data_IF_498387294970
#
_entry.id   IF_498387294970
#
_cell.length_a   1.000
_cell.length_b   1.000
_cell.length_c   1.000
_cell.angle_alpha   90.00
_cell.angle_beta   90.00
_cell.angle_gamma   90.00
#
_symmetry.space_group_name_H-M   'P 1'
#
loop_
_entity.id
_entity.type
_entity.pdbx_description
1 polymer ?
#
# COMPACT_ATOMS: atom_id res chain seq x y z
N UNK A 1 -1.63 31.92 20.75
CA UNK A 1 -2.98 31.09 20.42
C UNK A 1 -2.11 29.82 19.56
N UNK A 2 -2.48 29.15 20.22
CA UNK A 2 -1.73 27.30 19.55
C UNK A 2 -2.78 26.98 18.16
N UNK A 3 -2.02 27.03 17.00
CA UNK A 3 -2.40 26.56 15.79
C UNK A 3 -2.63 25.37 15.64
N UNK A 4 -4.20 25.00 15.28
CA UNK A 4 -4.64 23.89 15.33
C UNK A 4 -4.50 23.20 13.81
N UNK A 5 -3.46 21.79 13.99
CA UNK A 5 -3.47 20.93 12.41
C UNK A 5 -4.26 20.03 12.07
N UNK A 6 -4.83 19.70 10.79
CA UNK A 6 -5.39 18.37 10.55
C UNK A 6 -4.37 17.57 9.83
N UNK A 7 -4.30 16.95 9.86
CA UNK A 7 -3.80 15.52 9.02
C UNK A 7 -4.64 14.67 8.21
N UNK A 8 -5.18 14.79 7.06
CA UNK A 8 -5.48 13.41 6.92
C UNK A 8 -5.33 12.41 5.94
N UNK A 9 -5.53 11.61 6.77
CA UNK A 9 -4.77 10.23 6.28
C UNK A 9 -3.68 9.64 7.49
N UNK A 10 -4.08 8.73 8.09
CA UNK A 10 -2.94 8.26 9.38
C UNK A 10 -1.82 6.85 9.06
N UNK A 11 -1.74 7.06 7.60
CA UNK A 11 -0.30 6.27 6.40
C UNK A 11 0.92 6.78 7.11
N UNK A 12 1.74 6.13 6.55
CA UNK A 12 3.16 6.71 6.37
C UNK A 12 3.45 8.01 5.93
N UNK A 13 2.77 8.95 5.38
CA UNK A 13 2.91 10.39 4.96
C UNK A 13 2.62 11.20 6.15
N UNK A 14 1.02 10.77 6.38
CA UNK A 14 0.52 11.70 8.12
C UNK A 14 1.83 11.07 9.08
N UNK A 15 1.69 9.90 9.43
CA UNK A 15 2.53 10.32 10.47
C UNK A 15 3.97 10.50 10.52
N UNK A 16 4.89 10.49 8.74
CA UNK A 16 5.88 11.55 9.31
C UNK A 16 5.28 12.74 9.05
N UNK A 17 4.55 13.67 8.75
CA UNK A 17 4.41 14.63 8.51
C UNK A 17 3.99 15.12 9.99
N UNK A 18 3.01 14.43 10.89
CA UNK A 18 2.98 14.72 12.00
C UNK A 18 4.12 14.99 12.81
N UNK A 19 5.21 14.26 12.45
CA UNK A 19 6.32 14.28 13.46
C UNK A 19 7.57 15.34 12.75
N UNK A 20 7.25 15.43 11.68
CA UNK A 20 8.33 17.19 11.05
C UNK A 20 7.59 18.22 11.32
N UNK A 21 5.75 18.26 11.38
CA UNK A 21 5.58 19.45 12.25
C UNK A 21 5.73 19.75 13.53
N UNK A 22 5.74 18.29 14.45
CA UNK A 22 6.24 18.59 15.66
C UNK A 22 7.48 18.89 16.15
N UNK A 23 8.33 18.13 15.22
CA UNK A 23 9.46 19.55 15.19
C UNK A 23 9.67 20.79 14.41
N UNK A 24 9.34 21.13 13.17
CA UNK A 24 9.12 22.55 13.02
C UNK A 24 8.20 23.96 13.96
N UNK A 25 7.09 23.24 14.69
CA UNK A 25 5.82 23.68 15.00
C UNK A 25 6.06 23.01 16.11
N UNK A 26 6.75 23.35 18.04
CA UNK A 26 6.32 22.62 18.85
C UNK A 26 5.51 22.53 19.26
N UNK A 27 4.51 23.93 19.66
CA UNK A 27 3.81 24.74 19.70
C UNK A 27 1.94 24.61 19.02
N UNK A 28 1.84 23.51 18.18
CA UNK A 28 0.77 23.49 17.58
C UNK A 28 0.14 22.07 18.22
N UNK A 29 -1.10 21.92 18.27
CA UNK A 29 -2.30 20.80 18.22
C UNK A 29 -1.82 19.73 16.78
N UNK A 30 -1.99 18.83 16.66
CA UNK A 30 -1.91 17.82 15.58
C UNK A 30 -3.13 16.97 16.27
N UNK A 31 -4.11 16.61 14.53
CA UNK A 31 -4.76 15.51 14.66
C UNK A 31 -4.98 15.03 13.45
N UNK A 32 -4.68 13.50 13.34
CA UNK A 32 -4.58 13.12 12.47
C UNK A 32 -6.17 11.92 12.09
N UNK A 33 -6.49 12.40 11.17
CA UNK A 33 -7.94 12.10 10.95
C UNK A 33 -8.35 10.80 9.84
N UNK A 34 -8.27 9.58 10.10
CA UNK A 34 -8.45 8.37 9.55
C UNK A 34 -9.91 8.14 9.07
N UNK A 35 -10.31 7.40 8.08
CA UNK A 35 -11.34 6.58 7.48
C UNK A 35 -11.48 5.60 8.26
N UNK A 36 -10.49 5.03 8.39
CA UNK A 36 -10.59 3.14 8.85
C UNK A 36 -10.42 3.86 10.25
N UNK A 37 -11.34 2.87 11.36
CA UNK A 37 -10.89 2.84 12.85
C UNK A 37 -9.65 2.55 13.83
N UNK A 38 -8.83 2.13 12.53
CA UNK A 38 -7.56 1.98 12.67
C UNK A 38 -6.50 2.71 11.86
N UNK A 39 -5.01 3.03 12.65
CA UNK A 39 -3.92 3.79 12.00
C UNK A 39 -3.41 2.84 10.90
N UNK A 40 -2.41 3.84 10.61
CA UNK A 40 -0.82 3.42 9.78
C UNK A 40 -1.12 2.99 8.50
N UNK A 41 -2.43 2.87 8.11
CA UNK A 41 -2.78 2.54 6.31
C UNK A 41 -1.88 1.70 5.23
N UNK A 42 -1.47 1.92 4.59
CA UNK A 42 -0.36 0.75 3.78
C UNK A 42 0.51 0.40 4.61
N UNK A 43 1.41 0.77 5.69
CA UNK A 43 2.33 0.20 6.49
C UNK A 43 1.29 -1.15 6.93
N UNK A 44 0.38 -1.32 7.33
CA UNK A 44 -0.97 -2.39 8.37
C UNK A 44 -1.33 -2.99 7.34
N UNK A 45 -1.81 -2.30 5.95
CA UNK A 45 -2.46 -3.30 4.97
C UNK A 45 -1.99 -3.11 3.27
N UNK A 46 -0.95 -2.62 2.97
CA UNK A 46 -0.39 -2.74 1.63
C UNK A 46 1.17 -3.43 1.68
N UNK A 47 1.98 -3.06 2.94
CA UNK A 47 3.25 -3.56 3.06
C UNK A 47 2.78 -5.47 3.46
N UNK A 48 3.73 -6.43 1.94
CA UNK A 48 3.12 -7.75 2.29
C UNK A 48 3.01 -8.33 3.88
N UNK A 49 2.00 -9.14 4.50
CA UNK A 49 1.79 -9.50 5.33
C UNK A 49 3.19 -10.26 6.35
N UNK A 50 4.00 -10.99 5.49
CA UNK A 50 5.46 -11.58 5.86
C UNK A 50 6.45 -10.63 5.95
N UNK A 51 6.05 -8.95 5.56
CA UNK A 51 7.44 -8.47 5.50
C UNK A 51 7.57 -7.57 7.58
N UNK A 52 7.47 -8.19 8.33
CA UNK A 52 7.25 -7.71 9.55
C UNK A 52 8.05 -6.38 10.12
N UNK A 53 9.75 -6.90 9.29
CA UNK A 53 10.84 -6.40 9.23
C UNK A 53 10.28 -4.30 9.08
N UNK A 54 9.52 -4.38 7.89
CA UNK A 54 9.33 -3.20 7.32
C UNK A 54 7.73 -2.75 8.13
N UNK A 55 7.10 -3.67 8.64
CA UNK A 55 5.91 -3.41 9.13
C UNK A 55 6.32 -2.65 10.91
N UNK A 56 7.58 -2.96 11.29
CA UNK A 56 8.12 -2.47 12.48
C UNK A 56 8.29 -1.02 12.68
N UNK A 57 8.01 -0.04 11.87
CA UNK A 57 8.02 1.03 11.24
C UNK A 57 6.87 1.87 12.11
N UNK A 58 5.68 0.93 12.57
CA UNK A 58 4.81 1.20 13.26
C UNK A 58 5.16 1.59 14.63
N UNK A 59 6.36 0.81 15.32
CA UNK A 59 6.54 1.21 16.70
C UNK A 59 7.26 2.59 16.84
N UNK A 60 8.04 3.54 15.38
CA UNK A 60 8.06 4.88 15.58
C UNK A 60 6.82 5.53 15.57
N UNK A 61 5.66 5.02 14.62
CA UNK A 61 4.79 6.24 14.89
C UNK A 61 4.09 6.36 15.89
N UNK A 62 4.08 5.32 16.61
CA UNK A 62 3.18 4.96 17.51
C UNK A 62 3.22 6.07 18.94
N UNK A 63 4.83 5.84 18.64
CA UNK A 63 5.26 7.50 19.49
C UNK A 63 4.37 9.24 19.57
N UNK A 64 3.98 9.07 18.42
CA UNK A 64 3.62 10.31 18.14
C UNK A 64 2.37 10.26 19.01
N UNK A 65 1.46 9.51 19.14
CA UNK A 65 0.40 9.27 20.04
C UNK A 65 0.60 9.30 21.65
N UNK A 66 1.53 8.57 21.77
CA UNK A 66 1.59 8.09 22.64
C UNK A 66 2.74 8.92 23.99
N UNK A 67 3.65 9.82 22.86
CA UNK A 67 4.65 10.99 24.11
C UNK A 67 4.13 12.00 23.16
N UNK A 68 3.78 12.67 21.68
CA UNK A 68 4.01 13.33 21.80
C UNK A 68 2.80 13.93 21.17
N UNK A 69 1.99 13.80 22.30
CA UNK A 69 0.25 14.97 21.95
C UNK A 69 -0.32 14.73 20.50
N UNK A 70 -0.50 13.60 19.60
CA UNK A 70 -0.46 13.99 18.55
C UNK A 70 -1.93 13.19 18.69
N UNK A 71 -2.87 13.78 18.74
CA UNK A 71 -4.28 13.37 18.28
C UNK A 71 -4.79 12.37 17.54
N UNK A 72 -5.44 11.27 17.79
CA UNK A 72 -6.15 10.34 16.41
C UNK A 72 -7.56 10.26 16.71
N UNK A 73 -8.18 10.45 15.36
CA UNK A 73 -9.88 10.42 14.53
C UNK A 73 -9.47 9.22 13.99
N UNK A 74 -9.75 8.41 14.28
CA UNK A 74 -10.22 7.29 13.58
C UNK A 74 -11.93 6.91 13.70
N UNK A 75 -12.08 6.47 12.18
CA UNK A 75 -13.37 6.03 11.74
C UNK A 75 -14.14 7.55 11.32
N UNK A 76 -13.70 8.41 10.48
CA UNK A 76 -14.16 10.00 10.74
C UNK A 76 -13.46 9.79 8.59
N UNK A 77 -14.56 9.87 7.90
CA UNK A 77 -14.19 9.54 6.47
C UNK A 77 -14.24 11.23 5.94
N UNK A 78 -12.84 11.82 5.48
CA UNK A 78 -13.18 13.37 4.76
C UNK A 78 -12.80 13.00 3.63
N UNK A 79 -14.47 13.66 2.97
CA UNK A 79 -14.20 13.23 1.39
C UNK A 79 -15.35 14.55 0.65
N UNK A 80 -16.04 13.83 -0.24
CA UNK A 80 -17.04 14.62 -1.03
C UNK A 80 -18.29 13.79 -1.25
N UNK A 81 -19.34 14.15 -1.07
CA UNK A 81 -20.80 13.55 -1.65
C UNK A 81 -20.79 12.78 -0.29
N UNK A 82 -22.58 11.93 -0.55
CA UNK A 82 -23.51 10.96 0.80
C UNK A 82 -22.45 10.28 1.46
N UNK A 83 -21.07 9.99 0.88
CA UNK A 83 -20.28 8.79 1.80
C UNK A 83 -19.32 9.76 2.93
N UNK A 84 -19.10 10.54 2.84
CA UNK A 84 -18.19 11.68 3.98
C UNK A 84 -18.82 11.56 4.97
N UNK A 85 -18.30 11.57 6.34
CA UNK A 85 -18.74 12.21 6.92
C UNK A 85 -18.82 13.85 7.49
N UNK A 86 -17.31 14.12 7.28
CA UNK A 86 -16.75 15.92 6.76
C UNK A 86 -16.54 15.94 5.48
N UNK A 87 -17.20 16.91 5.06
CA UNK A 87 -16.44 18.04 3.82
C UNK A 87 -15.14 18.30 4.07
N UNK A 88 -14.06 18.44 3.04
CA UNK A 88 -13.17 19.53 2.99
C UNK A 88 -13.33 20.77 3.33
N UNK A 89 -14.29 21.44 3.43
CA UNK A 89 -14.66 22.60 3.27
C UNK A 89 -14.95 23.20 4.96
N UNK A 90 -16.32 21.98 5.63
CA UNK A 90 -16.32 21.86 7.62
C UNK A 90 -14.82 21.83 7.65
N UNK A 91 -13.91 21.10 7.46
CA UNK A 91 -12.63 20.49 7.84
C UNK A 91 -11.93 21.85 8.13
N UNK A 92 -11.80 22.87 7.06
CA UNK A 92 -11.09 23.62 6.92
C UNK A 92 -11.93 25.18 8.22
N UNK A 93 -13.15 24.61 8.29
CA UNK A 93 -13.51 25.37 9.17
C UNK A 93 -13.53 25.25 10.96
N UNK A 94 -12.81 24.10 10.61
CA UNK A 94 -12.43 23.27 12.63
C UNK A 94 -10.99 23.88 12.71
N UNK A 95 -10.29 23.53 11.78
CA UNK A 95 -8.66 23.77 11.68
C UNK A 95 -8.00 25.08 10.87
N UNK A 96 -7.18 25.28 11.32
CA UNK A 96 -6.23 26.44 10.44
C UNK A 96 -5.32 25.92 9.61
N UNK A 97 -5.16 24.59 9.75
CA UNK A 97 -3.94 24.17 8.75
C UNK A 97 -4.85 22.33 8.24
N UNK A 98 -4.93 22.19 7.19
CA UNK A 98 -4.88 20.55 6.56
C UNK A 98 -4.04 20.58 5.79
N UNK A 99 -3.91 19.19 6.02
CA UNK A 99 -2.77 18.28 4.96
C UNK A 99 -3.26 17.28 4.44
N UNK A 100 -3.25 17.08 3.05
CA UNK A 100 -4.47 15.72 2.57
C UNK A 100 -2.90 14.54 2.75
N UNK A 101 -2.81 13.74 2.99
CA UNK A 101 -1.82 12.82 3.00
C UNK A 101 -2.67 11.28 2.99
N UNK A 102 -3.39 11.24 2.27
CA UNK A 102 -4.39 9.88 2.29
C UNK A 102 -4.44 8.81 1.23
N UNK A 103 -2.59 8.97 0.44
CA UNK A 103 -2.32 8.28 -0.09
C UNK A 103 -2.97 7.98 -1.57
N UNK A 104 -2.52 7.16 -2.14
CA UNK A 104 -3.24 6.05 -3.44
C UNK A 104 -4.10 5.13 -3.10
N UNK A 105 -4.74 4.17 -3.32
CA UNK A 105 -5.44 3.06 -3.00
C UNK A 105 -5.85 2.50 -4.34
N UNK A 106 -6.20 3.43 -5.26
CA UNK A 106 -6.51 2.37 -6.75
C UNK A 106 -5.55 1.86 -7.61
N UNK A 107 -5.66 0.58 -7.91
CA UNK A 107 -5.02 0.06 -8.83
C UNK A 107 -5.24 0.32 -10.55
N UNK A 108 -3.90 0.88 -11.09
CA UNK A 108 -3.55 1.18 -12.15
C UNK A 108 -4.28 0.04 -13.17
N UNK A 109 -4.83 0.34 -13.94
CA UNK A 109 -5.46 -0.54 -15.04
C UNK A 109 -4.78 -0.99 -16.06
N UNK A 110 -4.56 -1.95 -16.81
CA UNK A 110 -4.16 -2.36 -17.96
C UNK A 110 -4.55 -1.22 -19.33
N UNK A 111 -6.05 -1.13 -18.84
CA UNK A 111 -6.98 -0.36 -20.40
C UNK A 111 -6.94 -1.37 -21.72
N UNK A 112 -7.18 -2.57 -20.80
CA UNK A 112 -7.55 -3.75 -22.49
C UNK A 112 -9.29 -4.07 -21.73
N UNK A 113 -9.94 -4.47 -23.03
CA UNK A 113 -11.00 -4.87 -23.23
C UNK A 113 -11.03 -5.95 -22.24
N UNK A 114 -12.37 -5.79 -21.29
CA UNK A 114 -12.84 -6.91 -20.67
C UNK A 114 -11.70 -7.09 -19.66
N UNK A 115 -10.81 -6.42 -19.15
CA UNK A 115 -10.45 -6.53 -17.75
C UNK A 115 -10.83 -6.30 -16.26
N UNK A 116 -12.14 -5.98 -16.03
CA UNK A 116 -13.00 -5.97 -15.55
C UNK A 116 -13.47 -7.80 -15.14
N UNK A 117 -13.01 -8.60 -16.04
CA UNK A 117 -13.56 -9.74 -15.84
C UNK A 117 -13.51 -10.93 -14.80
N UNK A 118 -13.80 -11.78 -14.36
CA UNK A 118 -13.52 -12.67 -13.50
C UNK A 118 -12.15 -13.46 -13.42
N UNK A 119 -11.45 -13.37 -12.80
CA UNK A 119 -10.00 -13.46 -12.57
C UNK A 119 -8.83 -12.51 -12.68
N UNK A 120 -9.09 -11.33 -12.93
CA UNK A 120 -8.27 -10.13 -13.47
C UNK A 120 -8.53 -9.38 -11.74
N UNK A 121 -7.29 -9.42 -11.37
CA UNK A 121 -6.59 -8.61 -10.07
C UNK A 121 -6.01 -7.41 -10.03
N UNK A 122 -6.37 -6.45 -9.48
CA UNK A 122 -4.95 -5.57 -8.62
C UNK A 122 -4.02 -5.91 -7.87
N UNK A 123 -2.63 -6.06 -7.93
CA UNK A 123 -1.85 -6.40 -6.78
C UNK A 123 -2.73 -5.59 -5.51
N UNK A 124 -2.71 -4.31 -5.68
CA UNK A 124 -2.83 -3.32 -4.44
C UNK A 124 -3.86 -3.98 -3.52
N UNK A 125 -5.11 -4.17 -4.66
CA UNK A 125 -6.52 -5.00 -3.66
C UNK A 125 -5.95 -6.58 -3.38
N UNK A 126 -5.58 -7.34 -4.08
CA UNK A 126 -4.84 -8.67 -3.93
C UNK A 126 -3.70 -8.49 -2.20
N UNK A 127 -2.91 -7.09 -2.29
CA UNK A 127 -2.64 -7.38 -0.80
C UNK A 127 -3.12 -7.02 0.16
N UNK A 128 -3.90 -5.89 -0.15
CA UNK A 128 -5.32 -5.74 0.83
C UNK A 128 -6.08 -6.89 1.64
N UNK A 129 -6.38 -7.35 0.24
CA UNK A 129 -6.89 -8.60 0.57
C UNK A 129 -6.55 -9.54 2.00
N UNK A 130 -5.08 -10.34 1.25
CA UNK A 130 -4.11 -10.74 2.23
C UNK A 130 -3.77 -10.05 3.30
N UNK A 131 -3.73 -8.48 3.58
CA UNK A 131 -3.41 -8.23 4.73
C UNK A 131 -5.17 -7.69 5.52
N UNK A 132 -6.21 -8.56 5.47
CA UNK A 132 -7.03 -8.45 6.02
C UNK A 132 -7.80 -7.00 5.88
N UNK A 133 -7.86 -6.20 4.79
CA UNK A 133 -7.85 -5.09 4.90
C UNK A 133 -9.95 -4.77 4.63
N UNK A 134 -10.66 -4.10 5.58
CA UNK A 134 -12.20 -4.12 5.53
C UNK A 134 -12.47 -4.02 4.34
N UNK A 135 -12.59 -3.56 3.64
CA UNK A 135 -13.13 -3.07 1.89
C UNK A 135 -12.77 -3.96 1.29
N UNK A 136 -11.87 -5.06 1.56
CA UNK A 136 -11.87 -6.26 0.38
C UNK A 136 -11.38 -6.99 0.89
N UNK A 137 -12.42 -7.59 1.37
CA UNK A 137 -13.05 -8.47 1.88
C UNK A 137 -13.50 -9.85 0.95
N UNK A 138 -14.56 -8.76 0.00
CA UNK A 138 -15.27 -9.22 -0.57
C UNK A 138 -14.55 -9.49 -2.21
N UNK A 139 -13.31 -9.79 -2.01
CA UNK A 139 -12.48 -9.55 -3.35
C UNK A 139 -12.25 -11.54 -3.31
N UNK A 140 -12.07 -11.92 -2.72
CA UNK A 140 -11.64 -13.12 -2.49
C UNK A 140 -11.27 -14.13 -3.40
N UNK A 141 -9.86 -13.79 -3.91
CA UNK A 141 -9.24 -14.00 -5.20
C UNK A 141 -9.16 -15.48 -5.62
N UNK A 142 -9.64 -16.17 -6.80
CA UNK A 142 -9.20 -17.97 -7.27
C UNK A 142 -8.19 -17.47 -8.00
N UNK A 143 -6.94 -17.74 -7.69
CA UNK A 143 -6.26 -17.68 -8.77
C UNK A 143 -5.93 -18.89 -9.53
N UNK A 144 -6.57 -20.33 -9.74
CA UNK A 144 -6.35 -21.50 -10.45
C UNK A 144 -4.77 -21.80 -10.09
N UNK A 145 -4.31 -22.30 -10.81
CA UNK A 145 -3.62 -23.21 -11.09
C UNK A 145 -1.89 -22.07 -12.13
N UNK A 146 -2.84 -21.47 -13.37
CA UNK A 146 -1.49 -20.82 -13.84
C UNK A 146 -2.27 -18.96 -13.49
N UNK A 147 -1.09 -18.41 -13.32
CA UNK A 147 -1.00 -17.03 -13.31
C UNK A 147 -0.42 -16.39 -13.84
N UNK A 148 -0.88 -15.19 -14.53
CA UNK A 148 0.07 -13.89 -14.91
C UNK A 148 0.29 -12.83 -14.22
N UNK A 149 1.08 -12.18 -13.65
CA UNK A 149 1.47 -10.76 -12.83
C UNK A 149 1.97 -9.89 -14.03
N UNK A 150 1.48 -8.82 -14.02
CA UNK A 150 1.79 -8.19 -15.35
C UNK A 150 2.60 -6.95 -14.54
N UNK A 151 3.64 -6.60 -14.92
CA UNK A 151 4.54 -5.77 -13.83
C UNK A 151 5.80 -6.17 -13.43
N UNK A 152 7.28 -6.04 -13.12
CA UNK A 152 8.17 -6.44 -12.70
C UNK A 152 8.97 -5.59 -11.37
N UNK A 153 8.59 -4.77 -10.70
CA UNK A 153 8.61 -4.07 -9.57
C UNK A 153 8.46 -4.82 -8.08
N UNK A 154 8.59 -4.53 -6.97
CA UNK A 154 8.74 -5.28 -5.65
C UNK A 154 7.72 -5.84 -5.79
N UNK A 155 6.30 -4.72 -5.82
CA UNK A 155 4.81 -5.36 -5.35
C UNK A 155 4.50 -6.58 -6.22
N UNK A 156 5.21 -6.67 -7.51
CA UNK A 156 4.89 -8.25 -8.21
C UNK A 156 5.81 -9.56 -7.97
N UNK A 157 6.92 -8.80 -7.20
CA UNK A 157 7.66 -9.84 -6.61
C UNK A 157 6.99 -10.39 -5.11
N UNK A 158 6.43 -9.61 -4.55
CA UNK A 158 5.84 -9.47 -3.33
C UNK A 158 4.37 -10.53 -3.75
N UNK A 159 3.95 -10.27 -4.30
CA UNK A 159 2.89 -11.03 -5.30
C UNK A 159 3.28 -12.52 -5.44
N UNK A 160 4.15 -12.60 -6.24
CA UNK A 160 5.03 -13.82 -6.38
C UNK A 160 5.01 -14.63 -5.25
N UNK A 161 5.67 -14.22 -4.63
CA UNK A 161 6.06 -15.01 -3.34
C UNK A 161 5.24 -15.05 -2.47
N UNK A 162 4.72 -14.30 -2.56
CA UNK A 162 2.96 -14.66 -1.10
C UNK A 162 2.53 -15.61 -2.21
N UNK A 163 2.04 -15.95 -3.34
CA UNK A 163 1.68 -16.87 -4.48
C UNK A 163 2.53 -18.04 -4.11
N UNK A 164 3.53 -18.44 -4.02
CA UNK A 164 4.63 -19.36 -3.61
C UNK A 164 4.95 -20.15 -2.46
N UNK A 165 4.68 -19.79 -1.45
CA UNK A 165 4.85 -19.67 -0.02
C UNK A 165 4.29 -20.90 0.50
N UNK A 166 4.46 -21.77 0.96
CA UNK A 166 3.44 -22.78 1.42
C UNK A 166 3.24 -22.32 2.86
N UNK A 167 2.22 -22.54 4.36
CA UNK A 167 1.62 -22.70 5.52
C UNK A 167 2.67 -22.45 6.14
N UNK A 168 3.62 -22.96 6.62
CA UNK A 168 4.97 -22.90 7.48
C UNK A 168 6.10 -21.15 7.12
N UNK A 169 5.92 -21.27 5.92
CA UNK A 169 6.81 -20.12 5.19
C UNK A 169 6.19 -18.46 6.05
N UNK A 170 5.17 -18.94 6.49
CA UNK A 170 4.07 -17.41 6.88
C UNK A 170 5.01 -17.38 8.36
N UNK A 171 5.25 -18.43 9.54
CA UNK A 171 5.64 -18.18 10.02
C UNK A 171 6.07 -16.61 10.88
N UNK A 172 5.57 -15.97 11.91
CA UNK A 172 5.88 -14.97 12.60
C UNK A 172 4.91 -13.75 11.96
N UNK A 173 4.10 -14.11 10.93
CA UNK A 173 3.68 -12.93 9.70
C UNK A 173 2.29 -12.73 10.48
N UNK A 174 1.37 -11.71 9.31
CA UNK A 174 0.10 -11.90 10.27
C UNK A 174 -0.85 -12.19 9.10
N UNK A 175 -0.22 -13.08 8.21
CA UNK A 175 -1.07 -13.43 7.45
C UNK A 175 -1.98 -14.42 7.76
N UNK A 176 -3.23 -14.45 7.29
CA UNK A 176 -4.30 -15.53 7.91
C UNK A 176 -3.83 -16.64 7.22
N UNK A 177 -3.63 -17.86 8.01
CA UNK A 177 -3.94 -19.45 7.51
C UNK A 177 -4.96 -19.90 6.18
N UNK A 178 -6.03 -19.41 6.63
CA UNK A 178 -6.99 -20.07 5.73
C UNK A 178 -6.85 -19.09 4.13
N UNK A 179 -5.87 -18.04 4.04
CA UNK A 179 -5.80 -17.52 2.62
C UNK A 179 -4.06 -17.95 1.80
N UNK A 180 -3.75 -19.19 2.69
CA UNK A 180 -2.73 -19.90 2.08
C UNK A 180 -3.01 -20.18 0.95
N UNK A 181 -2.37 -20.00 -0.29
CA UNK A 181 -2.52 -20.30 -1.91
C UNK A 181 -2.04 -21.79 -2.11
N UNK A 182 -2.32 -22.59 -2.45
CA UNK A 182 -1.81 -24.04 -2.36
C UNK A 182 -2.34 -24.98 -4.03
N UNK A 183 -3.12 -24.12 -4.91
CA UNK A 183 -3.31 -24.77 -6.06
C UNK A 183 -2.32 -23.97 -7.46
N UNK A 184 -1.34 -23.54 -7.30
CA UNK A 184 -0.77 -22.29 -8.17
C UNK A 184 0.87 -23.05 -8.42
N UNK A 185 0.58 -23.24 -9.69
CA UNK A 185 1.57 -24.39 -10.29
C UNK A 185 2.83 -23.75 -10.93
N UNK A 186 2.11 -22.74 -11.84
CA UNK A 186 2.80 -21.82 -12.95
C UNK A 186 2.80 -20.27 -13.11
N UNK A 187 3.52 -19.63 -12.56
CA UNK A 187 3.90 -18.16 -12.53
C UNK A 187 4.45 -17.71 -13.48
N UNK A 188 3.68 -16.62 -14.23
CA UNK A 188 4.58 -15.85 -14.91
C UNK A 188 4.54 -14.07 -14.71
N UNK A 189 5.75 -13.99 -14.58
CA UNK A 189 6.14 -12.71 -14.54
C UNK A 189 6.22 -11.19 -15.42
N UNK A 190 5.52 -10.84 -16.35
CA UNK A 190 5.62 -10.16 -17.61
C UNK A 190 6.22 -8.61 -17.55
N UNK A 191 7.09 -8.24 -17.85
CA UNK A 191 7.60 -6.67 -17.64
C UNK A 191 7.28 -6.05 -18.78
N UNK A 192 6.97 -4.74 -19.09
CA UNK A 192 7.30 -3.96 -20.34
C UNK A 192 8.93 -3.67 -20.91
N UNK A 193 9.50 -3.42 -19.78
CA UNK A 193 10.90 -2.79 -20.13
C UNK A 193 11.65 -3.98 -19.95
N UNK A 194 12.89 -3.79 -21.16
CA UNK A 194 14.17 -5.11 -21.30
C UNK A 194 14.14 -4.99 -19.14
N UNK A 195 15.20 -6.34 -19.35
CA UNK A 195 15.84 -6.25 -18.20
C UNK A 195 16.16 -5.69 -17.40
N UNK A 196 17.22 -4.24 -17.79
CA UNK A 196 18.32 -3.66 -17.40
C UNK A 196 17.29 -2.65 -16.79
N UNK A 197 15.86 -2.50 -17.63
CA UNK A 197 14.75 -1.44 -16.80
C UNK A 197 13.81 -2.27 -16.24
N UNK A 198 14.08 -3.33 -15.59
CA UNK A 198 13.59 -4.03 -14.63
C UNK A 198 13.37 -2.91 -13.02
N UNK A 199 12.24 -2.93 -12.47
CA UNK A 199 12.56 -2.00 -11.51
C UNK A 199 12.45 -2.67 -9.82
N UNK A 200 12.31 -4.18 -9.58
CA UNK A 200 12.68 -4.86 -8.85
C UNK A 200 13.96 -4.91 -8.24
N UNK A 201 14.17 -4.89 -6.64
CA UNK A 201 15.55 -4.84 -5.69
C UNK A 201 15.91 -6.17 -5.98
N UNK A 202 17.06 -6.09 -5.76
CA UNK A 202 18.13 -7.17 -5.60
C UNK A 202 17.80 -8.19 -4.50
N UNK A 203 17.57 -7.41 -3.22
CA UNK A 203 17.53 -8.08 -1.88
C UNK A 203 15.85 -9.07 -2.38
N UNK A 204 15.17 -8.63 -3.05
CA UNK A 204 13.47 -8.76 -3.54
C UNK A 204 13.47 -10.06 -3.79
N UNK A 205 14.52 -10.19 -5.07
CA UNK A 205 14.75 -11.10 -6.15
C UNK A 205 15.63 -12.72 -4.81
N UNK A 206 16.75 -11.95 -4.24
CA UNK A 206 16.96 -13.05 -3.33
C UNK A 206 16.09 -13.75 -2.39
N UNK A 207 15.25 -13.23 -1.95
CA UNK A 207 13.88 -14.06 -1.06
C UNK A 207 13.41 -15.04 -1.85
N UNK A 208 13.02 -14.90 -3.23
CA UNK A 208 12.53 -15.70 -4.21
C UNK A 208 13.03 -16.92 -4.54
N UNK A 209 14.90 -16.97 -3.94
CA UNK A 209 15.43 -18.20 -3.41
C UNK A 209 15.46 -18.75 -2.46
N UNK A 210 14.55 -18.31 -1.72
CA UNK A 210 14.73 -18.54 0.31
C UNK A 210 13.39 -19.76 -0.27
N UNK A 211 12.19 -19.75 -1.09
CA UNK A 211 11.23 -20.37 -0.83
C UNK A 211 11.80 -21.76 -1.81
N UNK A 212 11.43 -23.19 -1.20
CA UNK A 212 11.83 -24.39 -1.50
C UNK A 212 11.08 -24.66 -1.92
N UNK A 213 9.61 -24.86 -2.43
CA UNK A 213 8.99 -24.88 -3.29
C UNK A 213 8.94 -24.21 -4.88
N UNK A 214 9.73 -22.99 -4.62
CA UNK A 214 9.57 -22.23 -6.18
C UNK A 214 11.03 -23.17 -7.39
N UNK A 215 10.83 -22.99 -8.08
CA UNK A 215 11.14 -23.05 -9.29
C UNK A 215 11.72 -21.23 -10.13
N UNK A 216 12.63 -20.77 -10.14
CA UNK A 216 12.97 -19.48 -10.86
C UNK A 216 13.84 -20.37 -12.27
N UNK A 217 13.02 -19.41 -13.32
CA UNK A 217 13.61 -19.84 -14.29
C UNK A 217 13.18 -18.40 -15.55
N UNK A 218 14.08 -17.97 -16.98
CA UNK A 218 14.35 -16.91 -17.55
C UNK A 218 13.49 -17.54 -19.11
N UNK A 219 12.72 -16.66 -19.50
CA UNK A 219 11.87 -16.78 -20.68
C UNK A 219 13.40 -16.85 -21.62
N UNK A 220 14.35 -15.83 -21.83
CA UNK A 220 15.34 -15.59 -22.59
C UNK A 220 16.69 -15.27 -21.59
N UNK A 221 17.63 -15.64 -22.47
CA UNK A 221 19.12 -15.07 -21.77
C UNK A 221 19.23 -13.73 -21.00
N UNK A 222 19.52 -13.24 -20.14
CA UNK A 222 19.77 -12.05 -19.60
C UNK A 222 21.24 -11.64 -20.31
N UNK A 223 20.78 -10.39 -21.02
CA UNK A 223 22.25 -9.58 -21.56
C UNK A 223 22.87 -8.62 -20.76
N UNK A 224 24.01 -7.83 -20.42
CA UNK A 224 24.59 -6.96 -20.10
C UNK A 224 24.98 -7.28 -18.64
N UNK A 225 24.87 -8.13 -17.54
CA UNK A 225 24.53 -8.66 -16.67
C UNK A 225 25.35 -8.08 -15.62
N UNK A 226 27.16 -7.32 -15.92
CA UNK A 226 28.26 -7.71 -14.83
C UNK A 226 28.17 -6.04 -14.13
N UNK A 227 27.34 -5.42 -14.58
CA UNK A 227 27.37 -3.83 -13.70
C UNK A 227 25.36 -3.94 -12.99
N UNK A 228 24.93 -4.49 -13.49
CA UNK A 228 23.55 -4.79 -12.99
C UNK A 228 23.49 -5.59 -11.07
N UNK A 229 23.07 -5.39 -10.36
CA UNK A 229 23.50 -6.02 -8.92
C UNK A 229 21.83 -6.58 -8.72
N UNK A 230 21.16 -6.02 -9.61
CA UNK A 230 19.51 -6.69 -9.49
C UNK A 230 19.71 -8.61 -10.31
N UNK A 231 20.07 -8.11 -11.76
CA UNK A 231 20.07 -8.60 -12.81
C UNK A 231 21.17 -9.75 -12.71
N UNK A 232 22.49 -9.14 -11.76
CA UNK A 232 23.18 -10.82 -11.02
C UNK A 232 22.39 -11.75 -9.88
N UNK A 233 21.47 -10.77 -9.14
CA UNK A 233 20.94 -11.61 -8.01
C UNK A 233 20.01 -12.21 -8.95
N UNK A 234 19.27 -12.02 -9.78
CA UNK A 234 18.14 -12.54 -10.58
C UNK A 234 18.99 -14.22 -11.50
N UNK A 235 20.25 -13.69 -11.76
CA UNK A 235 20.58 -14.67 -12.68
C UNK A 235 21.19 -15.92 -11.40
N UNK A 236 21.90 -15.72 -10.53
CA UNK A 236 22.22 -16.60 -9.46
C UNK A 236 21.16 -17.23 -9.03
N UNK A 237 19.74 -16.51 -8.44
CA UNK A 237 18.40 -16.85 -8.00
C UNK A 237 18.20 -18.30 -9.65
N UNK A 238 18.16 -18.03 -10.27
CA UNK A 238 18.28 -19.01 -11.60
C UNK A 238 19.14 -20.11 -11.86
N UNK A 239 19.92 -19.70 -11.84
CA UNK A 239 21.44 -20.65 -11.70
C UNK A 239 21.27 -21.50 -10.40
N UNK A 240 20.66 -21.51 -9.17
CA UNK A 240 20.26 -22.04 -8.49
C UNK A 240 19.89 -23.54 -8.54
N UNK A 241 20.30 -24.41 -8.51
CA UNK A 241 19.82 -25.60 -8.85
C UNK A 241 18.05 -25.62 -8.36
N UNK A 242 17.36 -26.59 -9.14
CA UNK A 242 15.83 -26.09 -8.39
C UNK A 242 15.88 -27.35 -7.40
N UNK A 243 14.74 -26.78 -6.23
CA UNK A 243 14.71 -27.82 -5.34
C UNK A 243 13.86 -29.29 -5.97
N UNK A 244 14.77 -30.79 -5.56
CA UNK A 244 13.35 -31.48 -5.98
C UNK A 244 12.01 -31.45 -5.05
N UNK A 245 11.95 -30.42 -4.14
CA UNK A 245 10.73 -30.37 -3.53
C UNK A 245 9.42 -29.19 -4.54
N UNK A 246 10.26 -28.64 -5.98
CA UNK A 246 9.70 -27.43 -6.46
C UNK A 246 8.36 -27.96 -6.96
N UNK A 247 7.21 -27.43 -6.31
CA UNK A 247 6.07 -27.08 -6.69
C UNK A 247 4.87 -26.42 -7.43
N UNK A 248 5.58 -24.93 -7.75
CA UNK A 248 5.59 -23.82 -8.41
C UNK A 248 6.76 -23.44 -9.26
N UNK A 249 6.69 -23.08 -10.75
CA UNK A 249 7.81 -22.67 -11.18
C UNK A 249 7.47 -20.75 -11.58
N UNK A 250 8.27 -20.20 -11.11
CA UNK A 250 7.78 -18.83 -11.57
C UNK A 250 8.97 -18.43 -13.41
N UNK A 251 8.55 -18.41 -13.57
CA UNK A 251 9.09 -17.55 -15.18
C UNK A 251 9.34 -16.25 -15.77
N UNK A 252 10.46 -15.40 -15.70
CA UNK A 252 10.39 -14.07 -16.05
C UNK A 252 10.35 -13.57 -17.30
N UNK A 253 9.72 -12.85 -18.14
CA UNK A 253 9.10 -12.47 -19.61
C UNK A 253 9.71 -10.87 -19.20
N UNK A 254 10.42 -10.15 -20.24
CA UNK A 254 10.93 -9.30 -20.27
C UNK A 254 10.97 -8.42 -21.53
N UNK A 255 10.38 -7.19 -21.86
CA UNK A 255 10.36 -6.18 -22.89
C UNK A 255 8.61 -6.72 -23.90
N UNK A 256 7.28 -7.63 -23.08
CA UNK A 256 6.80 -7.61 -23.37
C UNK A 256 5.58 -6.28 -22.85
N UNK A 257 4.46 -5.92 -23.91
CA UNK A 257 3.59 -5.09 -23.82
C UNK A 257 2.01 -5.69 -23.39
N UNK A 258 0.95 -5.84 -22.54
CA UNK A 258 -0.18 -6.31 -22.62
C UNK A 258 -0.76 -5.65 -23.66
N UNK A 259 -1.52 -6.73 -24.85
CA UNK A 259 -2.18 -6.30 -26.10
C UNK A 259 -3.67 -6.93 -25.73
N UNK A 260 -4.06 -7.77 -25.62
CA UNK A 260 -5.46 -8.55 -25.39
C UNK A 260 -5.46 -9.26 -24.55
N UNK A 261 -6.71 -9.49 -23.96
CA UNK A 261 -7.47 -10.87 -22.63
C UNK A 261 -8.25 -11.32 -23.92
N UNK A 262 -8.30 -12.61 -23.62
CA UNK A 262 -8.93 -13.89 -24.16
C UNK A 262 -9.90 -14.17 -22.76
N UNK A 263 -11.17 -14.22 -23.34
CA UNK A 263 -11.90 -14.46 -22.14
C UNK A 263 -13.33 -15.20 -22.62
N UNK A 264 -13.60 -16.33 -21.57
CA UNK A 264 -14.73 -17.14 -22.26
C UNK A 264 -15.36 -17.22 -20.45
N UNK A 265 -16.67 -17.43 -20.52
CA UNK A 265 -17.41 -17.43 -19.61
C UNK A 265 -17.39 -16.54 -18.38
N UNK A 266 -17.21 -15.56 -18.76
CA UNK A 266 -16.73 -14.35 -17.65
C UNK A 266 -15.33 -14.67 -17.23
N UNK A 267 -14.65 -15.27 -17.57
CA UNK A 267 -12.98 -15.76 -16.75
C UNK A 267 -12.57 -15.39 -17.76
N UNK A 268 -11.02 -15.21 -17.04
CA UNK A 268 -9.90 -14.59 -17.88
C UNK A 268 -9.39 -15.95 -18.48
N UNK A 269 -8.83 -16.35 -19.83
CA UNK A 269 -8.37 -17.73 -20.14
C UNK A 269 -6.77 -17.19 -20.44
N UNK A 270 -6.46 -16.20 -21.56
CA UNK A 270 -5.18 -15.94 -21.81
C UNK A 270 -4.58 -14.53 -21.56
N UNK A 271 -3.54 -14.00 -21.79
CA UNK A 271 -2.94 -12.90 -21.75
C UNK A 271 -2.42 -12.85 -23.31
N UNK A 272 -2.20 -12.00 -24.11
CA UNK A 272 -1.55 -12.21 -25.08
C UNK A 272 -1.00 -10.56 -25.12
N UNK A 273 0.33 -10.83 -25.28
CA UNK A 273 1.35 -9.91 -25.34
C UNK A 273 2.06 -9.50 -26.57
N UNK A 274 2.56 -8.04 -26.35
CA UNK A 274 3.53 -7.90 -28.01
C UNK A 274 5.13 -7.25 -27.61
N UNK A 275 5.93 -7.50 -28.15
CA UNK A 275 7.44 -7.13 -27.83
C UNK A 275 7.63 -5.66 -28.74
N UNK A 276 8.67 -5.56 -28.66
CA UNK A 276 8.97 -3.96 -29.74
C UNK A 276 9.28 -4.23 -30.80
N UNK A 277 9.50 -5.48 -31.69
CA UNK A 277 9.83 -5.88 -32.73
C UNK A 277 8.37 -6.29 -33.20
N UNK A 278 7.54 -6.47 -32.47
CA UNK A 278 6.17 -7.24 -33.28
C UNK A 278 5.86 -8.23 -32.87
N UNK A 279 6.71 -8.74 -32.24
CA UNK A 279 6.36 -10.79 -32.16
C UNK A 279 5.23 -10.55 -31.23
N UNK A 280 4.20 -11.94 -31.40
CA UNK A 280 3.40 -11.87 -30.17
C UNK A 280 3.43 -12.93 -29.02
N UNK A 281 3.26 -12.87 -28.09
CA UNK A 281 3.77 -13.93 -27.12
C UNK A 281 2.00 -14.25 -26.15
N UNK A 282 1.46 -15.35 -26.76
CA UNK A 282 -0.03 -15.78 -25.91
C UNK A 282 0.50 -16.39 -24.40
N UNK A 283 0.09 -15.99 -23.01
CA UNK A 283 -0.04 -16.61 -22.43
C UNK A 283 -1.36 -17.05 -21.68
N UNK A 284 -1.64 -19.18 -21.77
CA UNK A 284 -2.46 -19.48 -20.82
C UNK A 284 -2.63 -18.49 -19.55
N UNK A 285 -3.67 -18.53 -18.80
CA UNK A 285 -4.26 -18.22 -17.63
C UNK A 285 -5.23 -18.52 -16.64
N UNK A 286 -5.49 -19.07 -15.37
CA UNK A 286 -6.75 -18.54 -14.74
C UNK A 286 -6.95 -17.33 -14.22
N UNK A 287 -5.82 -16.80 -14.19
CA UNK A 287 -5.75 -15.44 -13.59
C UNK A 287 -4.61 -14.57 -13.68
N UNK A 288 -4.92 -13.15 -13.40
CA UNK A 288 -4.09 -12.11 -14.20
C UNK A 288 -3.87 -11.06 -13.08
N UNK A 289 -2.68 -10.99 -12.21
CA UNK A 289 -2.58 -9.75 -11.51
C UNK A 289 -1.73 -8.44 -11.79
N UNK A 290 -1.90 -7.56 -11.94
CA UNK A 290 -1.58 -6.28 -12.08
C UNK A 290 -0.97 -5.25 -11.51
N UNK A 291 0.72 -5.68 -11.72
CA UNK A 291 1.38 -4.90 -10.82
C UNK A 291 1.97 -3.71 -11.27
N UNK A 292 1.29 -2.94 -12.42
CA UNK A 292 1.92 -1.48 -12.70
C UNK A 292 1.72 -0.25 -12.08
N UNK A 293 1.27 -0.24 -10.77
CA UNK A 293 1.50 0.66 -9.93
C UNK A 293 0.14 1.35 -9.80
N UNK A 294 -0.45 2.23 -8.98
CA UNK A 294 -1.69 3.15 -8.60
C UNK A 294 -2.29 3.95 -9.98
N UNK A 295 -3.35 3.87 -9.70
CA UNK A 295 -4.08 5.15 -10.27
C UNK A 295 -3.66 6.43 -9.61
N UNK A 296 -3.77 7.89 -10.37
CA UNK A 296 -3.79 9.14 -9.77
C UNK A 296 -5.15 9.61 -10.00
N UNK A 297 -6.11 9.53 -8.97
CA UNK A 297 -6.98 9.74 -8.50
C UNK A 297 -6.94 11.22 -7.98
N UNK A 298 -6.03 12.02 -7.78
CA UNK A 298 -6.06 13.38 -7.03
C UNK A 298 -6.23 14.40 -8.35
N UNK A 299 -6.65 14.44 -9.30
CA UNK A 299 -6.73 15.59 -10.51
C UNK A 299 -7.51 16.93 -10.09
N UNK A 300 -8.37 17.04 -8.66
CA UNK A 300 -8.42 18.28 -8.59
C UNK A 300 -7.60 18.77 -6.98
N UNK A 301 -6.79 18.40 -6.72
CA UNK A 301 -5.76 18.49 -5.54
C UNK A 301 -4.26 18.35 -5.94
N UNK A 302 -4.07 19.36 -7.41
CA UNK A 302 -2.37 19.16 -7.63
C UNK A 302 -1.67 20.16 -6.43
N UNK A 303 -0.64 19.85 -6.07
CA UNK A 303 0.15 20.74 -5.29
C UNK A 303 1.36 20.94 -6.10
N UNK A 304 1.51 22.15 -5.55
CA UNK A 304 3.27 22.43 -6.29
C UNK A 304 4.41 21.87 -5.44
N UNK A 305 5.43 22.44 -6.00
CA UNK A 305 6.90 21.24 -5.71
C UNK A 305 7.10 21.70 -4.06
N UNK A 306 6.42 22.64 -2.95
CA UNK A 306 6.31 22.28 -2.02
C UNK A 306 5.18 21.59 -1.25
N UNK A 307 4.18 21.34 -1.88
CA UNK A 307 3.27 20.55 -1.42
C UNK A 307 1.94 21.75 -1.06
N UNK A 308 2.01 22.87 -1.50
CA UNK A 308 0.92 24.00 -1.06
C UNK A 308 0.09 23.86 -2.76
N UNK A 309 -1.11 23.51 -1.59
CA UNK A 309 -2.62 23.34 -3.07
C UNK A 309 -3.40 24.82 -2.85
N UNK A 310 -3.35 25.33 -2.28
CA UNK A 310 -3.78 26.50 -1.79
C UNK A 310 -3.45 26.89 -0.18
N UNK A 311 -3.73 28.31 -0.04
CA UNK A 311 -3.55 28.91 1.30
C UNK A 311 -4.41 28.35 2.67
N UNK A 312 -3.56 27.64 3.39
CA UNK A 312 -3.65 26.47 4.77
C UNK A 312 -3.86 25.10 4.25
N UNK A 313 -3.79 25.16 3.23
CA UNK A 313 -4.12 23.72 2.40
C UNK A 313 -3.05 22.87 1.78
N UNK A 314 -2.47 21.76 2.21
CA UNK A 314 -1.19 21.30 1.74
C UNK A 314 -1.37 19.75 1.47
N UNK A 315 -0.33 19.16 0.75
CA UNK A 315 -0.60 17.67 0.63
C UNK A 315 0.82 17.66 0.42
N UNK A 316 1.06 15.97 0.89
CA UNK A 316 2.61 15.44 1.18
C UNK A 316 2.32 14.02 0.66
N UNK A 317 3.44 13.02 0.36
CA UNK A 317 3.83 11.68 0.43
C UNK A 317 3.04 11.45 -0.79
N UNK A 318 2.09 10.09 -1.13
CA UNK A 318 1.89 9.68 -2.37
C UNK A 318 0.75 10.61 -2.97
N UNK A 319 0.25 11.38 -2.02
CA UNK A 319 -0.98 12.04 -2.82
C UNK A 319 -0.57 13.30 -3.03
N UNK A 320 0.44 13.49 -2.81
CA UNK A 320 1.60 14.81 -3.70
C UNK A 320 2.36 14.38 -4.99
N UNK A 321 3.00 13.09 -4.74
CA UNK A 321 4.07 13.25 -5.92
C UNK A 321 3.39 11.71 -6.76
N UNK A 322 2.45 11.11 -6.38
CA UNK A 322 1.76 9.72 -7.33
C UNK A 322 2.53 9.09 -6.65
N UNK A 323 2.20 7.74 -7.14
CA UNK A 323 2.64 6.10 -6.56
C UNK A 323 4.07 5.94 -6.80
N UNK A 324 5.12 6.90 -5.98
CA UNK A 324 6.29 6.65 -6.60
C UNK A 324 7.06 6.99 -5.22
N UNK A 325 7.93 6.40 -5.17
CA UNK A 325 8.77 5.92 -3.52
C UNK A 325 8.55 5.14 -2.61
N UNK A 326 9.53 5.36 -1.58
CA UNK A 326 9.35 4.10 -0.58
C UNK A 326 8.44 4.58 0.67
N UNK A 327 8.99 4.03 1.96
CA UNK A 327 8.45 4.73 2.66
C UNK A 327 9.47 5.19 3.76
N UNK A 328 10.24 5.48 3.18
CA UNK A 328 11.56 6.07 3.79
C UNK A 328 11.43 7.89 3.11
N UNK A 329 11.82 7.74 1.69
CA UNK A 329 11.07 8.65 0.51
C UNK A 329 9.96 9.82 1.89
N UNK A 330 9.01 9.40 2.01
CA UNK A 330 7.97 9.95 2.52
C UNK A 330 8.50 11.05 4.00
N UNK A 331 9.23 10.55 4.36
CA UNK A 331 9.77 10.69 5.43
C UNK A 331 10.60 12.38 4.79
N UNK A 332 11.11 12.17 3.81
CA UNK A 332 12.56 13.70 3.56
C UNK A 332 11.37 14.50 3.00
N UNK A 333 9.80 14.11 1.75
CA UNK A 333 9.34 14.74 1.69
C UNK A 333 8.20 15.95 2.74
N UNK A 334 7.83 15.12 3.90
CA UNK A 334 6.77 16.08 4.84
C UNK A 334 7.96 16.70 5.82
N UNK A 335 9.56 16.50 5.31
CA UNK A 335 10.27 17.61 6.18
C UNK A 335 10.00 18.76 5.57
N UNK A 336 10.18 18.92 4.01
CA UNK A 336 10.11 20.33 3.16
C UNK A 336 8.79 21.03 3.54
N UNK A 337 7.62 20.06 3.68
CA UNK A 337 6.58 20.38 3.39
C UNK A 337 5.64 20.76 4.82
N UNK A 338 6.18 20.03 5.78
CA UNK A 338 6.41 20.71 7.15
C UNK A 338 6.90 22.38 7.53
N UNK A 339 8.32 22.70 7.02
CA UNK A 339 8.91 23.66 7.31
C UNK A 339 8.49 25.12 6.27
N UNK A 340 7.72 24.50 4.91
CA UNK A 340 6.55 25.45 4.47
C UNK A 340 5.62 25.55 5.49
N UNK A 341 5.17 24.45 5.60
CA UNK A 341 3.58 25.16 6.58
C UNK A 341 4.21 25.92 8.08
N UNK A 342 5.76 25.57 8.64
CA UNK A 342 5.55 26.52 9.61
C UNK A 342 6.19 27.95 9.40
N UNK A 343 7.12 28.10 8.22
CA UNK A 343 6.80 29.42 7.66
C UNK A 343 5.62 30.35 7.60
N UNK A 344 4.54 29.48 6.94
CA UNK A 344 3.53 30.10 6.67
C UNK A 344 2.54 30.55 7.83
N UNK A 345 2.48 29.60 8.77
CA UNK A 345 2.40 29.66 10.49
C UNK A 345 2.90 30.68 10.79
N UNK A 346 4.40 31.06 11.27
CA UNK A 346 5.09 32.36 11.41
C UNK A 346 4.35 33.48 10.94
N UNK A 347 4.16 33.44 9.47
CA UNK A 347 4.00 34.54 8.29
C UNK A 347 2.16 34.65 8.72
N UNK A 348 1.66 33.83 9.53
CA UNK A 348 -0.15 34.42 10.07
C UNK A 348 -1.18 33.55 9.36
N UNK A 349 -1.04 32.57 9.03
CA UNK A 349 -2.25 31.86 7.72
C UNK A 349 -3.16 31.29 9.25
N UNK A 350 -2.36 31.38 10.60
CA UNK A 350 -3.44 31.28 11.45
C UNK A 350 -3.85 32.55 12.67
N UNK A 351 -3.69 33.57 11.96
CA UNK A 351 -3.85 35.02 13.16
C UNK A 351 -5.10 35.39 12.59
N UNK A 352 -6.27 35.10 13.16
CA UNK A 352 -7.33 35.90 13.40
C UNK A 352 -8.64 35.38 13.98
N UNK A 353 -8.51 33.49 13.99
CA UNK A 353 -9.89 33.22 14.86
C UNK A 353 -9.12 31.63 15.34
N UNK A 354 -9.56 31.44 16.73
CA UNK A 354 -9.23 30.38 17.00
C UNK A 354 -10.02 29.27 17.21
N UNK A 355 -9.53 28.28 16.05
CA UNK A 355 -10.05 27.33 15.68
C UNK A 355 -10.45 25.92 16.63
N UNK A 356 -11.73 25.29 17.08
CA UNK A 356 -11.83 24.83 17.76
C UNK A 356 -11.10 22.92 18.00
N UNK A 357 -10.45 22.85 16.51
CA UNK A 357 -9.59 21.79 16.52
C UNK A 357 -10.19 20.16 16.70
N UNK A 358 -10.13 19.50 17.63
CA UNK A 358 -9.92 17.97 17.86
C UNK A 358 -11.54 18.27 18.67
N UNK A 359 -11.48 19.17 19.44
CA UNK A 359 -12.85 19.18 20.27
C UNK A 359 -14.14 19.38 19.34
N UNK A 360 -13.95 20.23 17.99
CA UNK A 360 -15.35 19.81 17.27
C UNK A 360 -15.54 18.85 16.70
N UNK A 361 -14.77 18.11 16.49
CA UNK A 361 -14.67 17.07 15.72
C UNK A 361 -15.21 15.78 17.04
N UNK A 362 -14.92 15.59 18.17
CA UNK A 362 -15.34 14.88 19.68
C UNK A 362 -16.89 15.42 19.63
N UNK A 363 -17.32 16.69 19.64
CA UNK A 363 -18.78 17.25 19.80
C UNK A 363 -19.29 16.78 18.74
N UNK A 364 -19.09 16.71 17.24
CA UNK A 364 -19.99 16.23 16.09
C UNK A 364 -20.34 15.06 16.28
N UNK A 365 -19.33 14.01 16.85
CA UNK A 365 -18.73 12.91 16.21
C UNK A 365 -19.28 11.40 17.77
N UNK A 366 -19.18 12.75 18.94
CA UNK A 366 -19.01 11.55 20.16
C UNK A 366 -18.32 10.40 20.16
N UNK A 367 -18.75 9.57 20.22
CA UNK A 367 -18.20 8.01 20.99
C UNK A 367 -18.15 7.17 19.45
N UNK A 368 -18.53 7.71 18.38
CA UNK A 368 -17.88 7.36 16.90
C UNK A 368 -16.46 7.23 16.35
N UNK A 369 -16.08 8.40 17.02
CA UNK A 369 -14.51 8.81 16.88
C UNK A 369 -14.15 7.38 17.65
N UNK A 370 -12.80 6.98 16.93
CA UNK A 370 -12.08 5.71 17.80
C UNK A 370 -10.36 6.86 17.73
N UNK A 371 -10.38 7.03 19.43
CA UNK A 371 -9.18 7.32 19.73
C UNK A 371 -7.98 6.20 19.33
N UNK A 372 -7.00 6.93 20.07
CA UNK A 372 -5.28 6.19 19.95
C UNK A 372 -5.62 4.81 20.86
N UNK A 373 -6.16 5.47 22.30
CA UNK A 373 -6.63 4.10 23.42
C UNK A 373 -7.30 3.46 22.86
N UNK A 374 -8.60 3.61 22.03
CA UNK A 374 -9.00 2.33 21.36
C UNK A 374 -9.09 1.52 20.01
N UNK A 375 -8.09 2.37 19.78
CA UNK A 375 -7.03 1.36 18.64
C UNK A 375 -5.73 0.61 19.42
N UNK A 376 -5.08 0.66 20.98
CA UNK A 376 -4.62 -0.21 21.61
C UNK A 376 -5.91 -1.36 21.94
N UNK A 377 -6.86 -1.11 22.24
CA UNK A 377 -7.35 -2.22 22.99
C UNK A 377 -7.96 -3.14 21.31
N UNK A 378 -8.14 -2.20 20.57
CA UNK A 378 -8.11 -3.45 19.08
C UNK A 378 -6.97 -4.08 18.85
N UNK A 379 -5.51 -3.38 18.65
CA UNK A 379 -4.44 -4.33 18.75
C UNK A 379 -4.34 -5.41 19.41
N UNK A 380 -4.45 -4.89 20.72
CA UNK A 380 -4.43 -6.29 21.50
C UNK A 380 -5.79 -7.35 21.50
N UNK A 381 -6.84 -7.47 20.86
CA UNK A 381 -7.55 -8.06 20.55
C UNK A 381 -7.15 -8.88 19.42
N UNK A 382 -6.62 -8.41 18.34
CA UNK A 382 -6.02 -9.18 17.12
C UNK A 382 -4.69 -9.55 17.65
N UNK A 383 -3.89 -9.07 18.50
CA UNK A 383 -2.81 -9.96 19.17
C UNK A 383 -3.72 -11.06 19.61
N UNK A 384 -4.23 -11.11 20.37
CA UNK A 384 -4.71 -12.57 21.29
C UNK A 384 -5.32 -13.48 20.10
N UNK A 385 -5.76 -12.97 19.15
CA UNK A 385 -6.59 -13.43 17.99
C UNK A 385 -6.04 -14.21 17.63
N UNK A 386 -4.30 -14.28 17.07
CA UNK A 386 -3.73 -14.63 16.80
C UNK A 386 -3.60 -16.26 16.58
N UNK A 387 -3.27 -16.66 14.97
CA UNK A 387 -3.30 -17.99 14.89
C UNK A 387 -2.08 -18.82 15.32
N UNK A 388 -1.75 -19.82 16.07
CA UNK A 388 -0.21 -20.90 15.65
C UNK A 388 0.47 -20.44 14.96
N UNK A 389 1.30 -19.58 15.19
CA UNK A 389 2.77 -19.78 14.35
C UNK A 389 2.67 -18.19 13.76
N UNK A 390 1.57 -17.00 13.94
CA UNK A 390 1.50 -15.86 13.75
C UNK A 390 1.60 -14.74 14.58
N UNK A 391 1.89 -13.54 14.49
CA UNK A 391 2.29 -12.47 14.96
C UNK A 391 0.46 -11.96 15.46
N UNK A 392 -0.51 -11.60 14.81
CA UNK A 392 -2.08 -11.60 14.99
C UNK A 392 -2.52 -12.08 13.76
N UNK A 393 -4.34 -11.77 14.48
CA UNK A 393 -5.41 -11.72 13.27
C UNK A 393 -6.13 -10.68 13.46
N UNK A 394 -5.75 -10.27 12.29
CA UNK A 394 -6.83 -8.74 11.95
C UNK A 394 -8.14 -8.76 12.18
N UNK A 395 -8.61 -8.15 12.73
CA UNK A 395 -10.31 -7.56 12.59
C UNK A 395 -10.84 -7.09 10.97
N UNK A 396 -11.71 -8.29 10.42
CA UNK A 396 -12.02 -8.19 8.90
C UNK A 396 -13.18 -7.27 8.72
N UNK A 397 -13.46 -6.51 9.46
CA UNK A 397 -14.53 -5.84 9.04
C UNK A 397 -14.71 -4.57 9.87
N UNK A 398 -15.27 -3.46 9.62
CA UNK A 398 -14.84 -2.33 10.16
C UNK A 398 -15.90 -2.30 11.66
N UNK A 399 -17.41 -3.15 11.17
CA UNK A 399 -18.28 -3.32 11.96
C UNK A 399 -17.41 -4.55 13.41
N UNK A 400 -16.32 -5.58 13.40
CA UNK A 400 -16.02 -6.05 13.93
C UNK A 400 -14.80 -4.97 15.00
N UNK A 401 -14.45 -4.36 14.29
CA UNK A 401 -13.22 -3.68 14.73
C UNK A 401 -14.09 -2.13 15.83
N UNK A 402 -14.73 -1.98 15.41
CA UNK A 402 -15.75 -1.17 16.19
C UNK A 402 -16.17 -1.66 17.63
N UNK A 403 -16.59 -2.98 17.64
CA UNK A 403 -16.95 -4.09 18.73
C UNK A 403 -15.91 -4.17 19.51
N UNK A 404 -14.51 -4.33 19.45
CA UNK A 404 -13.05 -4.48 19.86
C UNK A 404 -12.85 -2.92 20.90
N UNK A 405 -14.04 -1.76 21.09
CA UNK A 405 -13.44 -0.94 21.39
C UNK A 405 -13.96 -1.13 23.31
#
# INVERSE_FOLDING_TARGET
>A
MTSKIAIVGAGPSGCFMAQSLGKACPDVEITIIEKLPVPYGLVRYGVAPDHQGTKAVIRQFARLFEKQGVNFAGNVNVGAGDAADLSLAELRDIFDVVVLATGLSEDRRLGLAGEQTGGVYGSGAVTRFWNDHPSDQALAPEFGNQVVVVGNGNVALDVVRLLAKGADDFNGSDFDPARVVTSVTDIHIVGRSPAHGAKFDAVMVKELAKIGSLDVRLDAPLCDIQEDKRLQALQDTVAAAAPNTAKTVLTFHFGWVPEALDIAHNCVRSITFRSQDGAMKTLPCDSVVTAIGFDDSRREFVGDGDGVIERGLYCAGWFKRGPRGTIPENRHDTQKVAQRIANDIADGIAKGHAKPGIAALKDRFGESIVTYDDWLAIDCTEINAAAVGRCRGKLKTVGDILKAV
#
